data_IF_609758473959
#
_entry.id   IF_609758473959
#
_cell.length_a   1.000
_cell.length_b   1.000
_cell.length_c   1.000
_cell.angle_alpha   90.00
_cell.angle_beta   90.00
_cell.angle_gamma   90.00
#
_symmetry.space_group_name_H-M   'P 1'
#
loop_
_entity.id
_entity.type
_entity.pdbx_description
1 polymer ?
#
# COMPACT_ATOMS: atom_id res chain seq x y z
N UNK A 1 8.63 59.76 18.38
CA UNK A 1 9.62 59.98 17.54
C UNK A 1 9.77 59.11 16.59
N UNK A 2 9.54 59.56 15.65
CA UNK A 2 9.03 58.32 14.17
C UNK A 2 8.24 57.64 13.95
N UNK A 3 6.62 57.81 13.50
CA UNK A 3 6.35 58.78 12.32
C UNK A 3 6.94 58.48 10.57
N UNK A 4 5.68 58.27 10.23
CA UNK A 4 5.86 58.30 8.83
C UNK A 4 6.25 57.05 7.66
N UNK A 5 5.41 56.76 6.56
CA UNK A 5 4.74 57.15 5.63
C UNK A 5 3.97 55.93 4.59
N UNK A 6 2.48 56.48 4.19
CA UNK A 6 1.90 55.52 3.50
C UNK A 6 2.49 55.14 2.05
N UNK A 7 2.53 54.46 1.37
CA UNK A 7 1.82 54.37 -0.42
C UNK A 7 0.33 53.58 -0.48
N UNK A 8 -0.51 54.20 -0.77
CA UNK A 8 -1.53 53.88 -1.50
C UNK A 8 -2.01 53.52 -2.87
N UNK A 9 -1.99 52.87 -3.61
CA UNK A 9 -2.44 52.95 -5.09
C UNK A 9 -3.95 52.70 -5.16
N UNK A 10 -4.45 53.57 -5.99
CA UNK A 10 -5.41 53.43 -6.43
C UNK A 10 -5.59 53.06 -7.97
N UNK A 11 -6.19 51.88 -8.27
CA UNK A 11 -6.67 52.01 -9.66
C UNK A 11 -8.10 52.00 -9.79
N UNK A 12 -8.57 52.68 -10.73
CA UNK A 12 -9.79 53.24 -10.95
C UNK A 12 -10.31 51.94 -12.29
N UNK A 13 -11.17 51.58 -11.75
CA UNK A 13 -11.28 50.37 -12.77
C UNK A 13 -13.08 51.34 -13.40
N UNK A 14 -12.67 52.19 -14.41
CA UNK A 14 -13.85 52.45 -15.49
C UNK A 14 -14.65 50.96 -16.28
N UNK A 15 -15.97 51.89 -16.01
CA UNK A 15 -17.01 50.42 -16.78
C UNK A 15 -16.57 51.06 -18.14
N UNK A 16 -16.30 49.70 -18.80
CA UNK A 16 -16.92 49.55 -20.91
C UNK A 16 -17.81 48.32 -20.43
N UNK A 17 -18.83 48.21 -21.86
CA UNK A 17 -19.89 47.04 -21.79
C UNK A 17 -19.47 45.54 -22.25
N UNK A 18 -20.13 44.74 -21.65
CA UNK A 18 -20.21 43.26 -21.69
C UNK A 18 -21.29 42.84 -23.22
N UNK A 19 -20.62 42.91 -24.17
CA UNK A 19 -21.70 42.26 -24.83
C UNK A 19 -20.98 42.10 -26.34
N UNK A 20 -19.94 41.34 -26.23
CA UNK A 20 -19.19 40.67 -27.62
C UNK A 20 -17.61 40.02 -27.45
N UNK A 21 -17.76 38.58 -26.44
CA UNK A 21 -16.56 37.60 -26.39
C UNK A 21 -17.01 36.13 -26.14
N UNK A 22 -18.14 36.24 -26.78
CA UNK A 22 -19.04 34.48 -26.61
C UNK A 22 -18.32 33.97 -27.95
N UNK A 23 -18.08 34.72 -28.95
CA UNK A 23 -18.04 33.87 -30.36
C UNK A 23 -16.50 33.79 -30.95
N UNK A 24 -15.43 33.89 -30.05
CA UNK A 24 -14.22 34.02 -30.56
C UNK A 24 -13.09 32.87 -29.69
N UNK A 25 -13.67 32.79 -28.92
CA UNK A 25 -13.21 31.18 -28.21
C UNK A 25 -13.00 29.75 -28.82
N UNK A 26 -14.60 30.06 -29.72
CA UNK A 26 -14.87 28.40 -29.99
C UNK A 26 -14.03 27.97 -31.20
N UNK A 27 -14.05 29.28 -31.91
CA UNK A 27 -13.25 29.19 -33.43
C UNK A 27 -11.40 28.46 -33.49
N UNK A 28 -10.97 29.18 -31.99
CA UNK A 28 -9.34 28.60 -31.69
C UNK A 28 -9.86 26.82 -31.30
N UNK A 29 -10.53 26.52 -30.67
CA UNK A 29 -10.25 25.11 -29.97
C UNK A 29 -10.65 24.07 -31.37
N UNK A 30 -11.10 24.76 -32.11
CA UNK A 30 -11.51 23.40 -33.27
C UNK A 30 -10.62 23.93 -34.66
N UNK A 31 -9.54 24.43 -34.21
CA UNK A 31 -8.77 24.40 -35.07
C UNK A 31 -7.22 23.85 -34.65
N UNK A 32 -7.28 23.70 -33.16
CA UNK A 32 -6.13 23.23 -32.63
C UNK A 32 -6.65 21.72 -32.51
N UNK A 33 -7.99 21.08 -32.41
CA UNK A 33 -8.44 19.38 -32.26
C UNK A 33 -8.01 19.14 -34.03
N UNK A 34 -8.65 19.74 -34.88
CA UNK A 34 -8.13 19.67 -36.27
C UNK A 34 -6.88 19.27 -37.10
N UNK A 35 -5.84 19.16 -36.15
CA UNK A 35 -4.60 19.70 -36.75
C UNK A 35 -3.88 17.97 -36.43
N UNK A 36 -4.70 17.41 -35.02
CA UNK A 36 -3.99 16.59 -34.58
C UNK A 36 -4.40 14.72 -34.99
N UNK A 37 -5.30 14.96 -35.60
CA UNK A 37 -6.19 13.76 -35.88
C UNK A 37 -5.77 13.58 -37.26
N UNK A 38 -5.09 13.93 -38.04
CA UNK A 38 -4.00 13.56 -39.19
C UNK A 38 -2.75 12.92 -39.43
N UNK A 39 -2.21 12.78 -38.26
CA UNK A 39 -0.69 12.23 -38.08
C UNK A 39 -0.81 11.01 -37.40
N UNK A 40 -1.85 9.96 -37.24
CA UNK A 40 -1.38 9.01 -36.89
C UNK A 40 -2.30 7.42 -37.67
N UNK A 41 -1.84 7.98 -38.83
CA UNK A 41 -2.05 6.35 -39.85
C UNK A 41 -0.91 7.27 -40.84
N UNK A 42 0.34 6.54 -40.57
CA UNK A 42 0.87 5.62 -42.17
C UNK A 42 2.24 5.32 -41.05
N UNK A 43 2.82 4.44 -40.92
CA UNK A 43 3.90 3.39 -41.01
C UNK A 43 4.05 2.35 -40.47
N UNK A 44 4.30 1.39 -40.79
CA UNK A 44 4.55 -0.17 -41.22
C UNK A 44 5.49 -0.23 -42.38
N UNK A 45 6.75 -0.44 -41.73
CA UNK A 45 7.57 -1.14 -43.07
C UNK A 45 9.12 -0.86 -42.15
N UNK A 46 9.73 -2.14 -41.83
CA UNK A 46 11.40 -2.25 -41.92
C UNK A 46 12.34 -1.36 -41.81
N UNK A 47 13.31 -1.58 -40.92
CA UNK A 47 14.49 -1.33 -41.14
C UNK A 47 15.21 -1.23 -40.00
N UNK A 48 15.84 -2.37 -39.43
CA UNK A 48 17.33 -2.06 -38.46
C UNK A 48 18.20 -1.21 -38.80
N UNK A 49 18.49 -0.31 -37.87
CA UNK A 49 20.07 0.08 -37.21
C UNK A 49 20.33 -0.12 -36.20
N UNK A 50 21.86 -0.32 -35.90
CA UNK A 50 22.44 -0.38 -34.67
C UNK A 50 22.83 1.03 -34.27
N UNK A 51 22.58 1.30 -32.89
CA UNK A 51 23.30 2.32 -32.18
C UNK A 51 24.35 2.13 -31.38
N UNK A 52 25.23 2.41 -32.02
CA UNK A 52 26.58 2.12 -30.69
C UNK A 52 26.59 3.56 -30.50
N UNK A 53 26.36 3.57 -28.62
CA UNK A 53 26.82 4.65 -27.78
C UNK A 53 28.28 4.58 -27.52
N UNK A 54 29.30 4.80 -27.88
CA UNK A 54 30.61 5.44 -27.45
C UNK A 54 30.30 6.46 -26.05
N UNK A 55 30.57 6.33 -24.91
CA UNK A 55 31.26 6.81 -24.17
C UNK A 55 32.19 6.54 -23.34
N UNK A 56 32.96 7.33 -23.67
CA UNK A 56 34.46 6.84 -22.61
C UNK A 56 34.63 8.01 -21.87
N UNK A 57 34.38 7.19 -20.65
CA UNK A 57 34.89 7.86 -19.25
C UNK A 57 35.79 6.81 -18.42
N UNK A 58 37.07 7.56 -18.44
CA UNK A 58 38.24 7.08 -17.89
C UNK A 58 38.13 6.80 -15.87
N UNK A 59 38.47 5.48 -15.78
CA UNK A 59 38.73 5.45 -14.20
C UNK A 59 39.80 4.32 -14.20
N UNK A 60 41.07 4.73 -13.77
CA UNK A 60 42.03 4.12 -13.68
C UNK A 60 42.01 2.89 -12.40
N UNK A 61 42.25 1.57 -12.90
CA UNK A 61 41.98 0.68 -12.16
C UNK A 61 43.00 0.34 -11.05
N UNK A 62 43.26 0.08 -9.65
CA UNK A 62 43.58 -0.84 -8.75
C UNK A 62 43.22 -0.59 -7.61
N UNK A 63 42.95 -2.29 -7.72
CA UNK A 63 42.52 -2.73 -6.80
C UNK A 63 41.84 -4.54 -6.82
N UNK A 64 42.74 -5.63 -5.87
CA UNK A 64 42.57 -6.71 -6.64
C UNK A 64 41.25 -7.86 -6.88
N UNK A 65 41.34 -9.15 -7.81
CA UNK A 65 40.79 -10.12 -7.63
C UNK A 65 40.38 -11.01 -6.43
N UNK A 66 39.55 -10.97 -6.15
CA UNK A 66 38.77 -12.04 -5.65
C UNK A 66 38.00 -13.09 -6.71
N UNK A 67 38.33 -13.80 -7.10
CA UNK A 67 37.38 -14.98 -8.04
C UNK A 67 36.32 -15.20 -7.07
N UNK A 68 34.73 -14.63 -6.22
CA UNK A 68 34.22 -15.81 -5.65
C UNK A 68 33.63 -16.00 -6.79
N UNK A 69 33.01 -17.51 -7.19
CA UNK A 69 32.86 -18.38 -7.80
C UNK A 69 31.11 -18.14 -7.59
N UNK A 70 30.04 -16.92 -8.58
CA UNK A 70 28.89 -16.56 -9.02
C UNK A 70 28.67 -16.88 -9.90
N UNK A 71 27.87 -18.75 -9.53
CA UNK A 71 27.31 -19.37 -9.86
C UNK A 71 25.75 -19.06 -9.86
N UNK A 72 25.41 -18.21 -11.37
CA UNK A 72 23.97 -17.35 -11.38
C UNK A 72 23.10 -18.55 -11.44
N UNK A 73 22.56 -19.08 -10.13
CA UNK A 73 21.62 -19.95 -10.30
C UNK A 73 20.31 -19.72 -11.46
N UNK A 74 20.42 -20.36 -12.43
CA UNK A 74 18.96 -19.87 -13.09
C UNK A 74 17.89 -20.14 -12.31
N UNK A 75 17.27 -19.04 -12.43
CA UNK A 75 15.81 -19.31 -11.61
C UNK A 75 15.01 -20.18 -11.61
N UNK A 76 15.15 -20.88 -10.74
CA UNK A 76 13.96 -22.09 -10.54
C UNK A 76 12.68 -21.82 -10.74
N UNK A 77 11.77 -21.90 -12.18
CA UNK A 77 10.72 -22.06 -12.60
C UNK A 77 9.90 -21.69 -10.98
N UNK A 78 9.84 -20.90 -10.46
CA UNK A 78 8.78 -20.34 -9.44
C UNK A 78 7.82 -20.53 -9.63
N UNK A 79 6.69 -21.36 -9.39
CA UNK A 79 5.09 -21.85 -10.08
C UNK A 79 4.71 -20.76 -9.05
N UNK A 80 4.51 -19.61 -10.13
CA UNK A 80 3.47 -18.49 -9.54
C UNK A 80 1.76 -19.02 -9.25
N UNK A 81 1.33 -18.40 -7.79
CA UNK A 81 0.07 -18.82 -7.09
C UNK A 81 -1.10 -18.93 -8.52
N UNK A 82 -1.30 -19.89 -8.56
CA UNK A 82 -2.68 -19.57 -9.56
C UNK A 82 -3.90 -19.17 -8.81
N UNK A 83 -3.88 -18.83 -7.35
CA UNK A 83 -5.41 -18.64 -7.00
C UNK A 83 -5.13 -16.85 -6.98
N UNK A 84 -6.44 -16.48 -7.62
CA UNK A 84 -6.48 -14.77 -7.23
C UNK A 84 -6.24 -14.23 -5.85
N UNK A 85 -5.40 -12.93 -6.05
CA UNK A 85 -4.89 -12.69 -4.89
C UNK A 85 -6.10 -11.46 -4.16
N UNK A 86 -7.07 -11.88 -3.36
CA UNK A 86 -7.97 -10.91 -2.70
C UNK A 86 -7.30 -9.86 -2.27
N UNK A 87 -7.37 -8.60 -2.29
CA UNK A 87 -7.22 -8.03 -1.38
C UNK A 87 -8.12 -6.93 -1.30
N UNK A 88 -7.73 -5.87 -0.17
CA UNK A 88 -9.00 -5.14 0.29
C UNK A 88 -8.31 -3.72 0.33
N UNK A 89 -8.25 -2.76 -0.70
CA UNK A 89 -7.65 -1.53 -0.79
C UNK A 89 -8.01 -0.56 0.36
N UNK A 90 -9.55 -0.65 0.34
CA UNK A 90 -9.75 0.56 1.43
C UNK A 90 -9.12 0.75 2.83
N UNK A 91 -9.20 1.88 3.40
CA UNK A 91 -8.62 2.15 4.26
C UNK A 91 -9.61 1.54 5.78
N UNK A 92 -9.30 1.39 7.20
CA UNK A 92 -10.32 1.24 8.12
C UNK A 92 -10.45 -0.37 8.87
N UNK A 93 -10.88 -0.49 9.63
CA UNK A 93 -10.28 -1.49 10.87
C UNK A 93 -12.05 -2.33 10.32
N UNK A 94 -13.01 -1.71 10.37
CA UNK A 94 -14.36 -2.46 10.42
C UNK A 94 -14.23 -3.83 8.93
N UNK A 95 -14.37 -2.84 7.83
CA UNK A 95 -14.39 -3.35 6.32
C UNK A 95 -13.45 -4.59 6.28
N UNK A 96 -12.13 -3.76 6.76
CA UNK A 96 -10.75 -4.90 6.56
C UNK A 96 -10.74 -6.31 7.49
N UNK A 97 -11.68 -6.20 8.71
CA UNK A 97 -11.72 -7.19 9.96
C UNK A 97 -12.97 -8.30 9.54
N UNK A 98 -13.98 -7.58 8.98
CA UNK A 98 -15.12 -8.61 8.33
C UNK A 98 -14.69 -9.57 7.28
N UNK A 99 -13.74 -8.86 6.07
CA UNK A 99 -12.98 -8.97 4.74
C UNK A 99 -12.05 -10.08 5.52
N UNK A 100 -11.31 -9.88 6.09
CA UNK A 100 -10.77 -10.99 6.54
C UNK A 100 -10.81 -12.12 8.01
N UNK A 101 -11.68 -11.93 8.21
CA UNK A 101 -12.70 -13.34 9.57
C UNK A 101 -13.28 -14.08 8.08
N UNK A 102 -14.06 -13.52 6.92
CA UNK A 102 -14.91 -14.19 5.75
C UNK A 102 -13.46 -14.95 5.35
N UNK A 103 -12.92 -14.72 4.78
CA UNK A 103 -11.70 -15.11 4.45
C UNK A 103 -11.21 -16.47 5.18
N UNK A 104 -11.02 -16.63 6.40
CA UNK A 104 -10.65 -17.22 7.10
C UNK A 104 -11.78 -18.77 7.32
N UNK A 105 -12.97 -17.99 7.84
CA UNK A 105 -14.51 -19.31 7.36
C UNK A 105 -14.25 -19.74 5.88
N UNK A 106 -13.71 -18.92 5.14
CA UNK A 106 -13.57 -19.53 3.64
C UNK A 106 -12.37 -20.63 3.09
N UNK A 107 -11.54 -20.47 3.95
CA UNK A 107 -10.46 -21.44 4.09
C UNK A 107 -9.53 -20.93 3.48
N UNK A 108 -9.23 -19.77 3.07
CA UNK A 108 -8.30 -18.86 2.69
C UNK A 108 -7.24 -18.17 3.16
N UNK A 109 -5.82 -18.73 3.10
CA UNK A 109 -4.92 -18.02 3.67
C UNK A 109 -4.82 -16.32 3.68
N UNK A 110 -4.61 -15.94 4.91
CA UNK A 110 -5.21 -14.35 4.69
C UNK A 110 -4.00 -13.56 5.98
N UNK A 111 -3.95 -12.63 6.03
CA UNK A 111 -3.62 -11.72 6.60
C UNK A 111 -4.03 -10.30 7.06
N UNK A 112 -4.13 -9.74 8.07
CA UNK A 112 -4.78 -8.96 9.00
C UNK A 112 -4.38 -7.46 10.00
N UNK A 113 -3.16 -6.83 9.65
CA UNK A 113 -2.51 -6.10 10.59
C UNK A 113 -1.75 -6.96 11.17
N UNK A 114 -1.79 -7.32 12.94
CA UNK A 114 -1.11 -8.46 13.25
C UNK A 114 -1.46 -9.89 13.33
N UNK A 115 -2.53 -9.77 12.79
CA UNK A 115 -2.98 -10.87 12.87
C UNK A 115 -2.85 -12.14 11.22
N UNK A 116 -2.71 -13.49 11.39
CA UNK A 116 -3.13 -14.15 9.74
C UNK A 116 -4.31 -15.35 10.06
N UNK A 117 -4.32 -16.19 9.34
CA UNK A 117 -5.09 -17.40 9.53
C UNK A 117 -4.78 -18.32 8.41
N UNK A 118 -4.16 -19.45 8.66
CA UNK A 118 -3.68 -20.20 7.77
C UNK A 118 -3.90 -21.52 8.15
N UNK A 119 -3.87 -22.77 7.63
CA UNK A 119 -4.67 -24.12 7.72
C UNK A 119 -3.16 -25.46 7.18
N UNK A 120 -2.80 -25.99 8.35
CA UNK A 120 -1.59 -26.87 7.94
C UNK A 120 -2.93 -28.30 6.97
N UNK A 121 -3.97 -28.32 7.44
CA UNK A 121 -4.63 -29.73 6.94
C UNK A 121 -5.85 -28.98 6.18
N UNK A 122 -5.46 -29.13 4.61
CA UNK A 122 -6.53 -29.25 3.70
C UNK A 122 -7.02 -28.10 3.27
N UNK A 123 -7.30 -27.47 1.84
CA UNK A 123 -8.05 -27.05 1.25
C UNK A 123 -7.42 -26.03 0.04
N UNK A 124 -5.92 -25.74 -0.28
CA UNK A 124 -4.90 -25.72 -0.64
C UNK A 124 -3.71 -26.52 -0.64
N UNK A 125 -3.35 -27.61 -1.45
CA UNK A 125 -2.31 -28.35 -1.01
C UNK A 125 -1.38 -28.14 0.05
N UNK A 126 -1.01 -28.59 1.35
CA UNK A 126 0.21 -28.37 2.39
C UNK A 126 0.06 -26.96 2.71
N UNK A 127 -0.04 -26.01 3.29
CA UNK A 127 0.84 -24.84 3.85
C UNK A 127 1.89 -24.79 3.51
N UNK A 128 2.12 -24.46 2.43
CA UNK A 128 3.75 -24.39 1.68
C UNK A 128 4.27 -24.05 2.44
N UNK A 129 5.69 -24.18 2.53
CA UNK A 129 6.41 -23.23 3.10
C UNK A 129 6.75 -21.68 2.30
N UNK A 130 6.19 -21.59 1.58
CA UNK A 130 5.66 -20.29 0.52
C UNK A 130 4.25 -19.57 1.37
N UNK A 131 3.37 -20.32 1.65
CA UNK A 131 2.46 -19.64 2.62
C UNK A 131 2.83 -18.98 4.15
N UNK A 132 3.91 -19.19 4.57
CA UNK A 132 4.18 -19.90 5.91
C UNK A 132 5.58 -18.07 5.63
N UNK A 133 6.06 -18.35 4.36
CA UNK A 133 6.92 -16.94 3.84
C UNK A 133 6.15 -16.06 3.71
N UNK A 134 5.27 -16.21 3.22
CA UNK A 134 4.48 -15.04 2.75
C UNK A 134 4.31 -14.27 3.71
N UNK A 135 3.52 -15.19 4.92
CA UNK A 135 3.47 -14.46 6.28
C UNK A 135 4.14 -13.65 6.95
N UNK A 136 5.32 -14.25 7.06
CA UNK A 136 6.82 -13.99 7.79
C UNK A 136 6.76 -12.56 7.01
N UNK A 137 7.03 -12.33 5.78
CA UNK A 137 7.27 -11.32 4.74
C UNK A 137 6.34 -10.04 5.15
N UNK A 138 4.62 -10.47 5.39
CA UNK A 138 3.79 -9.72 5.76
C UNK A 138 4.50 -8.72 6.45
N UNK A 139 4.92 -9.83 8.04
CA UNK A 139 5.11 -9.25 9.40
C UNK A 139 6.25 -8.20 8.86
N UNK A 140 7.25 -8.49 8.02
CA UNK A 140 8.37 -7.73 8.07
C UNK A 140 8.31 -6.22 7.26
N UNK A 141 7.14 -6.46 6.11
CA UNK A 141 6.53 -5.10 5.44
C UNK A 141 5.61 -4.42 6.49
N UNK A 142 5.20 -4.91 7.53
CA UNK A 142 4.63 -4.01 8.97
C UNK A 142 5.40 -3.32 9.97
N UNK A 143 6.32 -4.14 10.29
CA UNK A 143 7.66 -3.73 11.13
C UNK A 143 8.46 -2.48 10.23
N UNK A 144 8.40 -3.00 9.51
CA UNK A 144 9.67 -1.63 7.82
C UNK A 144 8.38 -0.54 8.54
N UNK A 145 7.28 -0.36 7.98
CA UNK A 145 6.12 0.56 8.38
C UNK A 145 6.12 1.12 9.51
N UNK A 146 5.85 0.29 11.03
CA UNK A 146 6.34 0.49 12.41
C UNK A 146 7.65 1.31 12.47
N UNK A 147 8.35 1.01 12.05
CA UNK A 147 9.73 1.17 12.15
C UNK A 147 9.62 3.43 11.73
N UNK A 148 9.49 3.17 10.45
CA UNK A 148 9.24 4.71 9.91
C UNK A 148 8.17 5.67 10.63
N UNK A 149 6.88 4.69 11.46
CA UNK A 149 5.99 5.70 12.35
C UNK A 149 6.94 5.91 13.70
N UNK A 150 7.58 4.54 14.17
CA UNK A 150 8.26 4.73 15.54
C UNK A 150 8.86 6.07 15.46
N UNK A 151 9.88 6.14 14.17
CA UNK A 151 11.08 6.92 14.88
C UNK A 151 10.39 8.22 14.08
N UNK A 152 9.75 8.82 13.40
CA UNK A 152 9.12 10.05 13.30
C UNK A 152 8.30 10.31 14.35
N UNK A 153 7.79 9.56 15.31
CA UNK A 153 7.27 9.92 16.67
C UNK A 153 8.20 9.42 17.39
N UNK A 154 9.29 9.68 17.36
CA UNK A 154 10.23 9.75 18.17
C UNK A 154 10.89 11.28 18.21
N UNK A 155 11.11 11.46 16.97
CA UNK A 155 11.66 12.70 16.83
C UNK A 155 10.89 13.53 16.65
N UNK A 156 9.43 13.21 16.23
CA UNK A 156 8.73 14.49 17.22
C UNK A 156 8.02 14.91 18.64
N UNK A 157 8.77 13.93 19.39
CA UNK A 157 8.36 14.09 20.76
C UNK A 157 9.78 14.81 21.07
N UNK A 158 11.16 14.88 20.34
CA UNK A 158 12.23 15.33 21.35
C UNK A 158 12.97 14.19 21.76
N UNK A 159 12.68 12.93 21.74
CA UNK A 159 12.77 11.51 21.89
C UNK A 159 14.25 11.18 21.09
N UNK A 160 14.46 11.46 20.12
CA UNK A 160 15.55 10.88 19.05
C UNK A 160 16.98 11.92 19.38
N UNK A 161 17.49 11.63 20.14
CA UNK A 161 19.10 12.70 20.86
C UNK A 161 19.61 12.45 19.31
N UNK A 162 20.83 13.14 19.76
CA UNK A 162 22.01 13.23 18.29
C UNK A 162 23.02 12.46 18.89
N UNK A 163 22.76 11.41 18.56
CA UNK A 163 24.56 10.45 19.29
C UNK A 163 24.10 9.73 20.26
N UNK A 164 23.05 8.74 20.70
CA UNK A 164 22.81 8.29 21.65
C UNK A 164 23.16 6.62 21.11
N UNK A 165 23.95 5.39 21.32
CA UNK A 165 24.47 4.55 20.69
C UNK A 165 23.15 3.15 21.12
N UNK A 166 21.76 3.87 20.97
CA UNK A 166 20.90 2.76 21.11
C UNK A 166 20.23 1.98 19.62
N UNK A 167 19.82 1.01 19.64
CA UNK A 167 19.32 0.32 18.86
C UNK A 167 18.42 0.77 18.24
N UNK A 168 17.54 2.24 18.72
CA UNK A 168 16.55 2.37 18.20
C UNK A 168 17.07 3.69 17.21
N UNK A 169 18.14 4.11 17.81
CA UNK A 169 18.78 5.46 16.89
C UNK A 169 19.03 4.55 15.72
N UNK A 170 20.14 3.38 15.49
CA UNK A 170 20.63 2.94 14.48
C UNK A 170 19.84 2.47 13.90
N UNK A 171 18.27 2.29 13.90
CA UNK A 171 17.34 1.84 12.73
C UNK A 171 16.83 2.53 12.34
N UNK A 172 16.65 3.96 13.32
CA UNK A 172 15.96 5.24 12.57
C UNK A 172 16.42 6.21 11.87
N UNK A 173 18.14 5.92 11.56
CA UNK A 173 19.04 6.18 11.03
C UNK A 173 19.07 5.37 9.74
N UNK A 174 18.33 4.53 9.31
CA UNK A 174 18.33 3.62 7.79
C UNK A 174 17.82 4.75 6.75
N UNK A 175 18.50 4.66 5.45
CA UNK A 175 18.32 5.43 4.36
C UNK A 175 16.99 5.29 4.32
N UNK A 176 16.16 6.08 3.33
CA UNK A 176 14.32 5.75 3.32
C UNK A 176 14.67 5.10 1.70
N UNK A 177 15.93 5.39 1.06
CA UNK A 177 15.88 4.75 -0.75
C UNK A 177 16.21 2.92 -0.06
N UNK A 178 16.71 3.14 0.94
CA UNK A 178 16.94 1.48 1.33
C UNK A 178 15.64 0.58 2.22
N UNK A 179 15.10 1.22 3.02
CA UNK A 179 13.93 1.15 3.11
C UNK A 179 12.85 1.08 2.11
N UNK A 180 12.23 1.79 1.62
CA UNK A 180 11.52 1.84 0.68
C UNK A 180 11.59 0.39 0.01
N UNK A 181 13.02 0.39 -0.67
CA UNK A 181 13.32 -1.25 -1.36
C UNK A 181 12.93 -2.25 -0.42
N UNK A 182 13.20 -2.40 0.57
CA UNK A 182 13.00 -3.23 1.56
C UNK A 182 11.59 -3.77 1.82
N UNK A 183 10.85 -2.65 1.84
CA UNK A 183 9.45 -2.77 1.97
C UNK A 183 8.96 -3.26 0.95
N UNK A 184 9.49 -3.08 -0.75
CA UNK A 184 8.86 -3.60 -1.66
C UNK A 184 9.49 -4.97 -2.16
N UNK A 185 10.48 -5.35 -1.70
CA UNK A 185 11.38 -6.57 -1.66
C UNK A 185 10.24 -7.95 -0.66
N UNK A 186 10.04 -7.50 0.13
CA UNK A 186 9.24 -8.00 1.09
C UNK A 186 7.51 -7.99 0.61
N UNK A 187 7.21 -7.02 0.41
CA UNK A 187 6.03 -7.16 -0.40
C UNK A 187 5.62 -8.24 -1.84
N UNK A 188 6.90 -7.95 -2.77
CA UNK A 188 7.02 -8.82 -3.23
C UNK A 188 6.55 -10.47 -2.64
N UNK A 189 8.13 -10.60 -2.33
CA UNK A 189 7.29 -12.50 -1.26
C UNK A 189 5.87 -12.49 -0.87
N UNK A 190 4.95 -11.30 -0.13
CA UNK A 190 3.40 -11.40 -0.04
C UNK A 190 3.11 -11.73 -1.19
N UNK A 191 3.56 -11.04 -1.96
CA UNK A 191 2.28 -11.43 -3.43
C UNK A 191 2.65 -12.81 -4.25
N UNK A 192 3.61 -13.52 -4.07
CA UNK A 192 4.36 -14.06 -4.86
C UNK A 192 4.29 -15.81 -4.08
N UNK A 193 3.85 -15.29 -2.48
CA UNK A 193 3.41 -16.54 -1.68
C UNK A 193 2.16 -17.02 -1.71
N UNK A 194 1.60 -17.92 -1.22
CA UNK A 194 0.15 -19.01 -1.57
C UNK A 194 -0.85 -18.28 -0.30
N UNK A 195 -0.15 -16.93 -0.20
CA UNK A 195 -1.23 -16.39 0.73
C UNK A 195 -2.68 -15.35 -0.05
N UNK A 196 -3.70 -16.01 -0.23
CA UNK A 196 -5.08 -15.37 -0.41
C UNK A 196 -5.72 -14.00 -0.34
N UNK A 197 -5.27 -13.61 0.81
CA UNK A 197 -6.08 -12.36 1.16
C UNK A 197 -5.26 -11.70 2.13
N UNK A 198 -5.17 -10.26 1.66
CA UNK A 198 -4.74 -9.16 2.13
C UNK A 198 -5.52 -8.05 2.47
N UNK A 199 -5.67 -7.66 3.79
CA UNK A 199 -6.32 -7.17 4.11
C UNK A 199 -5.71 -6.05 5.54
N UNK A 200 -6.00 -4.91 5.84
CA UNK A 200 -5.63 -3.62 6.28
C UNK A 200 -4.16 -3.08 6.07
N UNK A 201 -3.48 -2.49 7.08
CA UNK A 201 -2.16 -1.66 7.57
C UNK A 201 -1.38 -2.63 7.41
N UNK A 202 -0.25 -2.68 6.13
CA UNK A 202 0.10 -1.34 5.56
C UNK A 202 -0.16 -1.48 3.94
N UNK A 203 -1.20 -2.32 3.88
CA UNK A 203 -1.32 -2.42 2.47
C UNK A 203 -2.28 -1.28 1.77
N UNK A 204 -3.53 -0.81 2.28
CA UNK A 204 -3.78 0.55 1.88
C UNK A 204 -2.91 1.61 1.23
N UNK A 205 -1.85 1.66 2.33
CA UNK A 205 -0.89 2.95 2.03
C UNK A 205 0.24 2.18 0.84
N UNK A 206 -0.12 0.83 0.32
CA UNK A 206 0.89 0.61 -0.97
C UNK A 206 0.04 -0.23 -1.82
N UNK A 207 -1.11 0.74 -2.26
CA UNK A 207 -2.12 0.34 -3.00
C UNK A 207 -1.87 0.17 -4.39
N UNK A 208 -1.06 1.00 -5.19
CA UNK A 208 -0.97 0.61 -5.97
C UNK A 208 0.40 -0.23 -6.30
N UNK A 209 1.31 -0.38 -5.59
CA UNK A 209 2.49 -1.35 -5.72
C UNK A 209 1.94 -2.74 -5.40
N UNK A 210 0.53 -2.81 -4.45
CA UNK A 210 -0.37 -3.85 -4.21
C UNK A 210 -0.86 -4.08 -5.71
N UNK A 211 -1.24 -3.70 -6.30
CA UNK A 211 -2.23 -4.08 -7.60
C UNK A 211 -1.28 -4.60 -8.65
N UNK A 212 0.23 -3.71 -8.98
CA UNK A 212 0.59 -3.56 -9.93
C UNK A 212 1.75 -4.66 -9.79
N UNK A 213 2.26 -4.99 -8.89
CA UNK A 213 3.22 -6.46 -8.45
C UNK A 213 2.18 -7.85 -8.62
N UNK A 214 1.23 -7.48 -8.49
CA UNK A 214 0.08 -8.66 -8.35
C UNK A 214 0.05 -9.08 -9.58
N UNK A 215 0.00 -8.08 -10.67
CA UNK A 215 -0.28 -8.27 -12.33
C UNK A 215 1.08 -9.48 -12.73
N UNK A 216 1.93 -9.00 -11.91
CA UNK A 216 3.07 -9.24 -12.23
C UNK A 216 4.02 -10.78 -12.05
N UNK A 217 4.00 -10.98 -10.64
CA UNK A 217 3.81 -11.73 -9.61
C UNK A 217 2.65 -13.09 -9.75
N UNK A 218 1.93 -12.53 -9.94
CA UNK A 218 0.61 -14.12 -9.79
C UNK A 218 0.04 -14.20 -11.48
N UNK A 219 -0.21 -15.52 -11.53
CA UNK A 219 -0.77 -16.01 -13.24
C UNK A 219 -2.12 -15.33 -13.11
N UNK A 220 -3.15 -14.93 -12.03
CA UNK A 220 -4.54 -14.43 -11.64
C UNK A 220 -4.51 -13.12 -11.41
N UNK A 221 -5.18 -12.43 -11.86
CA UNK A 221 -5.67 -11.37 -11.72
C UNK A 221 -6.01 -11.08 -10.26
N UNK A 222 -5.47 -9.69 -9.64
CA UNK A 222 -6.09 -9.47 -8.29
C UNK A 222 -7.61 -9.18 -7.43
N UNK A 223 -8.36 -9.88 -7.03
CA UNK A 223 -9.31 -9.37 -6.92
C UNK A 223 -9.41 -8.71 -5.93
N UNK A 224 -10.11 -7.09 -6.63
CA UNK A 224 -9.72 -5.77 -5.52
C UNK A 224 -11.50 -5.66 -5.21
N UNK A 225 -11.16 -5.84 -3.62
CA UNK A 225 -12.02 -5.77 -2.67
C UNK A 225 -12.33 -4.36 -2.44
N UNK A 226 -13.32 -3.35 -2.04
CA UNK A 226 -13.43 -2.15 -1.80
C UNK A 226 -15.03 -1.85 -1.42
N UNK A 227 -14.54 -0.99 -0.17
CA UNK A 227 -15.59 -0.77 0.60
C UNK A 227 -15.42 0.75 0.44
N UNK A 228 -16.96 1.48 0.57
CA UNK A 228 -17.11 2.80 0.28
C UNK A 228 -16.90 3.43 1.78
N UNK A 229 -17.26 4.31 2.12
CA UNK A 229 -17.33 5.11 2.91
C UNK A 229 -17.39 6.83 2.48
N UNK A 230 -18.22 7.49 3.62
CA UNK A 230 -17.99 8.69 3.59
C UNK A 230 -16.78 9.63 3.59
N UNK A 231 -16.41 10.62 3.09
CA UNK A 231 -15.19 10.91 3.40
C UNK A 231 -14.89 11.69 4.30
N UNK A 232 -15.92 12.45 4.86
CA UNK A 232 -15.80 13.56 5.87
C UNK A 232 -15.96 12.89 7.00
N UNK A 233 -16.72 12.00 6.98
CA UNK A 233 -16.67 10.88 8.35
C UNK A 233 -15.55 10.11 8.67
N UNK A 234 -15.22 9.72 7.61
CA UNK A 234 -13.94 8.82 7.44
C UNK A 234 -12.74 10.16 7.98
N UNK A 235 -12.46 10.92 7.49
CA UNK A 235 -11.40 11.85 8.03
C UNK A 235 -11.54 12.46 9.75
N UNK A 236 -12.84 12.71 9.91
CA UNK A 236 -13.23 12.87 11.24
C UNK A 236 -12.66 12.00 12.15
N UNK A 237 -13.20 10.15 11.92
CA UNK A 237 -12.75 9.32 12.59
C UNK A 237 -10.83 9.02 12.49
N UNK A 238 -10.40 9.34 11.52
CA UNK A 238 -8.93 9.38 11.67
C UNK A 238 -7.79 10.37 11.98
N UNK A 239 -8.60 11.59 12.35
CA UNK A 239 -8.16 12.96 13.17
C UNK A 239 -7.69 12.62 14.64
N UNK A 240 -8.74 11.10 15.03
CA UNK A 240 -8.50 11.02 16.70
C UNK A 240 -7.27 9.78 16.45
N UNK A 241 -6.57 9.19 15.64
CA UNK A 241 -5.73 8.49 15.31
C UNK A 241 -4.27 9.02 15.48
N UNK A 242 -3.53 8.54 15.88
CA UNK A 242 -2.04 9.06 15.06
C UNK A 242 -1.70 8.75 14.02
N UNK A 243 -0.99 9.71 12.94
CA UNK A 243 -0.66 9.14 11.87
C UNK A 243 0.27 9.37 11.62
N UNK A 244 1.43 8.64 10.34
CA UNK A 244 2.47 8.93 9.06
C UNK A 244 1.75 9.20 8.35
N UNK A 245 2.38 10.51 8.26
CA UNK A 245 1.73 11.36 6.44
C UNK A 245 3.00 11.97 5.79
N UNK A 246 2.66 11.39 4.47
CA UNK A 246 3.75 12.30 3.79
C UNK A 246 3.90 14.17 4.07
N UNK A 247 5.05 14.30 4.17
CA UNK A 247 5.34 16.02 4.29
C UNK A 247 4.84 16.31 3.32
N UNK A 248 4.22 17.82 2.82
CA UNK A 248 3.38 18.83 2.29
C UNK A 248 3.95 18.61 0.81
N UNK A 249 5.35 18.99 1.42
CA UNK A 249 6.61 19.41 0.12
C UNK A 249 6.13 18.12 -1.22
N UNK A 250 6.44 16.52 -0.40
CA UNK A 250 6.54 15.20 -1.26
C UNK A 250 5.08 14.75 -1.43
N UNK A 251 4.16 15.81 -0.64
CA UNK A 251 2.47 14.94 -0.78
C UNK A 251 2.33 15.16 -2.69
N UNK A 252 1.29 14.40 -3.16
CA UNK A 252 0.45 14.56 -4.19
C UNK A 252 -0.41 15.50 -3.91
N UNK A 253 0.13 16.75 -4.68
CA UNK A 253 -0.61 18.16 -5.00
C UNK A 253 -0.23 18.83 -3.90
N UNK A 254 0.79 18.58 -2.82
CA UNK A 254 1.10 19.48 -1.70
C UNK A 254 0.26 19.37 -0.64
N UNK A 255 -0.68 18.94 -0.13
CA UNK A 255 -1.54 18.98 0.84
C UNK A 255 -1.42 18.25 2.02
N UNK A 256 -0.26 17.61 2.16
CA UNK A 256 -0.03 17.53 3.33
C UNK A 256 -1.07 16.00 4.14
N UNK A 257 -1.31 15.87 3.64
CA UNK A 257 -2.38 14.71 4.55
C UNK A 257 -2.26 12.74 3.79
N UNK A 258 -1.55 12.66 2.97
CA UNK A 258 -1.28 11.59 2.11
C UNK A 258 -1.28 10.50 2.51
N UNK A 259 -2.07 9.83 3.21
CA UNK A 259 -1.69 8.61 4.07
C UNK A 259 -1.50 7.14 2.88
N UNK A 260 -1.86 7.47 1.93
CA UNK A 260 -2.29 6.02 0.88
C UNK A 260 -1.48 5.78 -0.28
N UNK A 261 -0.09 7.11 0.01
CA UNK A 261 1.09 6.18 -0.91
C UNK A 261 2.13 6.57 -0.64
N UNK A 262 2.99 5.54 0.22
CA UNK A 262 3.92 6.40 1.28
C UNK A 262 5.43 5.88 0.27
N UNK A 263 5.19 4.80 -1.36
CA UNK A 263 6.29 4.76 -1.86
C UNK A 263 6.24 6.38 -3.08
N UNK A 264 4.85 6.49 -3.28
CA UNK A 264 5.30 7.67 -4.25
C UNK A 264 5.49 8.92 -3.35
N UNK A 265 5.13 8.83 -2.14
CA UNK A 265 5.89 9.83 -1.05
C UNK A 265 7.56 9.79 -1.21
N UNK A 266 8.14 8.47 -1.11
CA UNK A 266 9.74 8.63 -0.95
C UNK A 266 10.07 9.02 -2.32
N UNK A 267 9.63 8.45 -3.34
CA UNK A 267 9.86 8.57 -4.98
C UNK A 267 9.77 9.94 -5.21
N UNK A 268 9.00 10.73 -4.39
CA UNK A 268 8.79 12.66 -5.11
C UNK A 268 10.02 13.00 -4.07
N UNK A 269 10.15 12.54 -2.96
CA UNK A 269 10.96 12.84 -2.12
C UNK A 269 12.55 12.84 -2.73
N UNK A 270 12.95 12.10 -3.26
CA UNK A 270 14.56 11.57 -3.77
C UNK A 270 14.23 12.25 -5.15
N UNK A 271 13.01 12.64 -5.85
CA UNK A 271 13.42 13.28 -7.15
C UNK A 271 13.60 14.76 -6.73
N UNK A 272 13.15 15.45 -5.48
CA UNK A 272 13.10 17.25 -5.46
C UNK A 272 14.21 17.14 -4.76
N UNK A 273 15.40 16.23 -3.84
CA UNK A 273 16.77 16.14 -3.09
C UNK A 273 17.60 15.99 -4.43
N UNK A 274 17.75 17.05 -4.57
CA UNK A 274 19.08 17.14 -5.75
C UNK A 274 20.74 17.32 -5.51
N UNK A 275 20.32 17.40 -3.78
CA UNK A 275 21.72 17.17 -3.01
C UNK A 275 22.59 16.48 -2.81
N UNK A 276 22.11 15.38 -2.91
CA UNK A 276 23.28 14.04 -2.66
C UNK A 276 22.95 13.06 -1.47
N UNK A 277 22.32 14.51 -0.44
CA UNK A 277 22.01 13.87 0.92
C UNK A 277 21.26 12.92 0.79
N UNK A 278 21.41 11.86 2.01
CA UNK A 278 20.90 10.42 2.34
C UNK A 278 19.53 11.12 3.21
N UNK A 279 18.37 10.68 2.43
CA UNK A 279 16.76 11.01 3.34
C UNK A 279 16.98 10.12 4.19
N UNK A 280 16.63 10.56 5.53
CA UNK A 280 15.77 9.62 6.77
C UNK A 280 14.35 10.15 6.71
N UNK A 281 13.62 8.77 7.80
CA UNK A 281 12.04 8.92 7.80
C UNK A 281 11.45 10.05 7.78
N UNK A 282 12.39 11.23 8.88
CA UNK A 282 11.41 12.65 8.90
C UNK A 282 12.28 13.77 8.13
N UNK A 283 12.41 13.16 6.87
CA UNK A 283 12.74 14.54 5.84
C UNK A 283 11.55 13.97 4.69
N UNK A 284 11.25 12.51 5.08
CA UNK A 284 9.76 12.41 4.03
C UNK A 284 8.50 12.52 4.38
N UNK A 285 8.65 12.10 5.73
CA UNK A 285 7.20 11.88 6.74
C UNK A 285 6.99 12.74 7.51
N UNK A 286 5.72 13.25 8.20
CA UNK A 286 5.70 13.88 9.12
C UNK A 286 4.96 12.73 10.20
N UNK A 287 5.25 12.62 11.12
CA UNK A 287 4.05 11.94 12.62
C UNK A 287 3.41 12.93 12.87
N UNK A 288 2.22 13.15 13.07
CA UNK A 288 0.84 13.79 13.58
C UNK A 288 0.01 12.94 14.80
N UNK A 289 0.54 13.17 16.40
CA UNK A 289 -0.17 12.88 17.48
C UNK A 289 -1.88 12.97 16.96
N UNK A 290 -2.20 11.68 17.79
CA UNK A 290 -3.89 11.98 18.23
C UNK A 290 -4.32 13.34 19.35
N UNK A 291 -3.35 14.06 20.04
CA UNK A 291 -3.62 14.92 20.48
C UNK A 291 -3.25 16.20 20.24
N UNK A 292 -2.92 16.25 18.46
CA UNK A 292 -2.59 17.92 17.68
C UNK A 292 -3.50 18.48 17.75
N UNK A 293 -4.92 18.10 18.02
CA UNK A 293 -6.05 18.95 18.24
C UNK A 293 -6.94 19.10 16.60
N UNK A 294 -7.94 18.40 16.14
CA UNK A 294 -8.89 18.99 15.21
C UNK A 294 -8.79 20.25 14.23
N UNK A 295 -7.50 19.96 12.87
CA UNK A 295 -7.57 21.40 12.27
C UNK A 295 -8.89 20.85 10.88
N UNK A 296 -9.26 21.67 10.94
CA UNK A 296 -10.43 21.77 9.66
C UNK A 296 -9.73 21.79 8.37
N UNK A 297 -8.62 22.49 8.29
CA UNK A 297 -7.85 22.34 6.73
C UNK A 297 -7.18 20.53 6.72
N UNK A 298 -6.94 20.47 7.74
CA UNK A 298 -6.39 18.94 7.70
C UNK A 298 -6.99 17.91 7.37
N UNK A 299 -8.44 17.88 8.10
CA UNK A 299 -9.40 17.13 8.44
C UNK A 299 -10.22 17.29 6.53
N UNK A 300 -10.19 18.44 6.64
CA UNK A 300 -10.16 18.57 4.66
C UNK A 300 -9.33 18.20 3.74
N UNK A 301 -8.09 18.20 3.52
CA UNK A 301 -6.97 17.46 3.02
C UNK A 301 -7.60 15.95 3.43
N UNK A 302 -7.69 14.98 4.19
CA UNK A 302 -7.98 13.80 4.53
C UNK A 302 -9.27 13.58 4.02
N UNK A 303 -10.25 14.00 3.95
CA UNK A 303 -11.53 13.82 2.79
C UNK A 303 -11.13 13.61 1.43
N UNK A 304 -10.29 15.14 0.70
CA UNK A 304 -9.83 15.08 -0.10
C UNK A 304 -9.22 13.65 -0.61
N UNK A 305 -8.44 13.26 0.20
CA UNK A 305 -7.61 12.42 -0.18
C UNK A 305 -8.39 10.97 -0.26
N UNK A 306 -9.61 10.95 0.77
CA UNK A 306 -10.38 9.61 0.28
C UNK A 306 -10.96 9.78 -0.65
N UNK A 307 -11.54 10.80 -0.90
CA UNK A 307 -12.36 11.09 -2.09
C UNK A 307 -11.96 10.59 -3.50
N UNK A 308 -10.45 10.84 -3.47
CA UNK A 308 -9.68 10.66 -4.40
C UNK A 308 -9.60 9.29 -4.56
N UNK A 309 -8.92 8.00 -3.42
CA UNK A 309 -8.59 7.19 -3.06
C UNK A 309 -9.73 5.83 -3.81
N UNK A 310 -11.00 6.87 -2.99
CA UNK A 310 -12.51 6.29 -4.02
C UNK A 310 -12.43 5.86 -5.42
N UNK A 311 -11.82 7.56 -5.81
CA UNK A 311 -12.08 7.69 -7.33
C UNK A 311 -11.14 6.77 -8.20
N UNK A 312 -9.73 6.28 -7.36
CA UNK A 312 -8.88 5.65 -8.14
C UNK A 312 -8.87 4.32 -8.38
N UNK A 313 -9.74 3.68 -6.89
CA UNK A 313 -9.99 2.45 -6.48
C UNK A 313 -11.44 1.82 -6.74
N UNK A 314 -12.01 2.67 -6.69
CA UNK A 314 -13.51 2.08 -6.91
C UNK A 314 -13.85 1.35 -8.35
N UNK A 315 -13.70 2.30 -9.43
CA UNK A 315 -14.12 1.58 -10.90
C UNK A 315 -13.06 0.11 -10.73
N UNK A 316 -12.25 0.06 -10.76
CA UNK A 316 -11.33 -1.07 -11.09
C UNK A 316 -11.35 -2.42 -9.73
N UNK A 317 -12.60 -2.17 -8.80
CA UNK A 317 -12.77 -3.23 -7.74
C UNK A 317 -13.71 -3.83 -8.22
N UNK A 318 -13.62 -5.44 -7.95
CA UNK A 318 -14.68 -6.66 -8.44
C UNK A 318 -15.55 -6.59 -7.68
N UNK A 319 -14.83 -6.54 -6.03
CA UNK A 319 -15.78 -6.53 -5.16
C UNK A 319 -16.43 -5.56 -4.26
N UNK A 320 -17.89 -5.22 -4.22
CA UNK A 320 -17.63 -3.75 -3.22
C UNK A 320 -19.14 -4.50 -2.19
N UNK A 321 -18.68 -5.03 -0.98
CA UNK A 321 -19.46 -5.20 0.07
C UNK A 321 -19.85 -4.29 0.36
N UNK A 322 -21.07 -3.72 0.83
CA UNK A 322 -21.70 -2.97 1.78
C UNK A 322 -21.85 -2.90 2.92
N UNK A 323 -20.86 -2.71 3.87
CA UNK A 323 -20.69 -2.92 5.31
C UNK A 323 -21.51 -1.97 5.67
N UNK A 324 -21.79 -0.82 5.60
CA UNK A 324 -22.19 0.66 5.96
C UNK A 324 -23.17 1.49 5.19
N UNK A 325 -24.41 0.34 5.52
CA UNK A 325 -25.65 1.24 5.08
C UNK A 325 -25.98 2.60 4.76
N UNK A 326 -26.38 2.99 3.68
CA UNK A 326 -26.55 4.57 3.63
C UNK A 326 -27.37 4.76 4.59
N UNK A 327 -27.14 6.63 4.94
CA UNK A 327 -28.51 6.79 5.81
C UNK A 327 -29.47 7.37 5.01
N UNK A 328 -29.44 7.69 3.77
CA UNK A 328 -30.37 8.32 3.12
C UNK A 328 -30.81 7.10 2.04
N UNK A 329 -31.40 6.32 1.83
CA UNK A 329 -32.18 5.10 1.26
C UNK A 329 -31.13 4.29 0.33
N UNK A 330 -31.45 3.26 1.02
CA UNK A 330 -32.18 1.83 0.13
C UNK A 330 -32.17 0.52 1.51
N UNK A 331 -33.19 -0.03 1.56
CA UNK A 331 -33.67 -0.92 2.74
C UNK A 331 -33.03 -2.16 2.20
N UNK A 332 -32.04 -1.99 2.80
CA UNK A 332 -30.34 -3.46 2.91
C UNK A 332 -30.57 -3.24 4.19
N UNK A 333 -30.01 -4.40 4.87
CA UNK A 333 -29.58 -4.94 5.83
C UNK A 333 -28.56 -5.25 5.48
N UNK A 334 -27.03 -4.48 6.58
CA UNK A 334 -25.45 -4.50 5.97
C UNK A 334 -25.41 -5.88 5.92
N UNK A 335 -24.26 -6.29 5.09
CA UNK A 335 -23.99 -7.66 4.16
C UNK A 335 -23.21 -8.50 5.85
N UNK A 336 -24.26 -9.40 5.72
CA UNK A 336 -23.52 -10.47 6.79
C UNK A 336 -21.89 -10.98 6.46
N UNK A 337 -21.70 -11.78 7.14
CA UNK A 337 -19.77 -11.81 7.12
C UNK A 337 -20.18 -13.59 6.46
N UNK A 338 -21.22 -13.94 6.48
CA UNK A 338 -21.48 -15.61 6.14
C UNK A 338 -21.72 -15.40 4.96
N UNK A 339 -22.25 -14.40 4.40
CA UNK A 339 -22.51 -14.08 2.81
C UNK A 339 -21.31 -13.53 1.80
N UNK A 340 -20.44 -12.98 3.09
CA UNK A 340 -19.22 -12.62 2.12
C UNK A 340 -18.03 -13.69 2.15
N UNK A 341 -18.30 -14.69 3.10
CA UNK A 341 -17.53 -15.26 3.19
C UNK A 341 -18.27 -16.65 2.01
N UNK A 342 -19.51 -16.89 1.47
CA UNK A 342 -19.78 -17.32 0.68
C UNK A 342 -19.50 -16.57 -0.96
N UNK A 343 -19.51 -15.22 -1.20
CA UNK A 343 -19.11 -14.28 -2.02
C UNK A 343 -17.68 -14.56 -2.21
N UNK A 344 -16.64 -14.79 -1.24
CA UNK A 344 -15.03 -14.81 -1.24
C UNK A 344 -15.13 -16.02 -1.92
N UNK A 345 -15.71 -16.99 -1.31
CA UNK A 345 -15.39 -19.09 -2.41
C UNK A 345 -15.89 -18.76 -3.72
N UNK A 346 -16.94 -17.50 -3.88
CA UNK A 346 -17.44 -18.29 -5.11
C UNK A 346 -16.77 -17.16 -6.46
N UNK A 347 -16.03 -16.12 -5.56
CA UNK A 347 -15.12 -15.31 -6.47
C UNK A 347 -13.43 -15.71 -6.82
N UNK A 348 -13.01 -16.61 -5.88
CA UNK A 348 -11.68 -16.95 -5.41
C UNK A 348 -11.99 -18.41 -6.60
N UNK A 349 -12.95 -19.07 -6.56
CA UNK A 349 -13.67 -20.67 -7.27
C UNK A 349 -13.98 -20.80 -9.10
N UNK A 350 -14.74 -19.31 -8.99
CA UNK A 350 -15.20 -18.74 -10.37
C UNK A 350 -13.97 -18.82 -11.55
N UNK A 351 -13.00 -19.71 -11.76
CA UNK A 351 -11.92 -19.37 -12.74
C UNK A 351 -11.47 -21.05 -12.77
N UNK A 352 -11.90 -21.41 -11.76
CA UNK A 352 -11.44 -23.14 -11.49
C UNK A 352 -13.09 -23.32 -12.73
N UNK A 353 -12.77 -24.11 -14.07
CA UNK A 353 -13.96 -24.66 -14.61
C UNK A 353 -14.02 -26.14 -13.38
N UNK A 354 -14.83 -26.14 -12.44
CA UNK A 354 -15.36 -27.27 -11.37
C UNK A 354 -15.75 -28.24 -12.76
N UNK A 355 -15.03 -29.21 -13.13
CA UNK A 355 -15.52 -30.62 -13.36
C UNK A 355 -15.99 -31.12 -12.33
N UNK A 356 -17.32 -31.36 -12.61
CA UNK A 356 -18.71 -31.32 -11.29
C UNK A 356 -18.69 -32.83 -10.30
N UNK A 357 -17.44 -33.29 -10.69
CA UNK A 357 -17.09 -34.42 -10.18
C UNK A 357 -16.04 -34.43 -8.13
N UNK A 358 -15.25 -33.25 -8.48
CA UNK A 358 -14.41 -32.59 -7.40
C UNK A 358 -15.41 -31.73 -6.94
N UNK A 359 -16.17 -31.73 -5.60
CA UNK A 359 -16.43 -30.58 -4.34
C UNK A 359 -15.04 -30.03 -3.97
N UNK A 360 -14.53 -29.52 -4.11
CA UNK A 360 -13.03 -28.77 -3.18
C UNK A 360 -13.90 -27.86 -1.93
N UNK A 361 -14.01 -29.19 -0.38
CA UNK A 361 -14.54 -28.64 0.60
C UNK A 361 -13.34 -27.65 1.31
N UNK A 362 -13.59 -26.65 1.05
CA UNK A 362 -13.19 -25.19 2.05
C UNK A 362 -13.90 -25.89 2.93
N UNK A 363 -12.54 -26.05 4.43
CA UNK A 363 -13.27 -26.09 5.53
C UNK A 363 -12.81 -24.33 6.20
N UNK A 364 -13.26 -23.94 7.28
CA UNK A 364 -12.81 -23.06 8.21
C UNK A 364 -11.18 -23.12 8.60
N UNK A 365 -10.55 -22.13 8.27
CA UNK A 365 -9.25 -21.91 8.84
C UNK A 365 -9.02 -21.96 10.34
N UNK A 366 -9.13 -22.74 11.56
CA UNK A 366 -9.04 -23.07 12.61
C UNK A 366 -7.86 -22.26 13.38
N UNK A 367 -6.47 -21.83 12.63
CA UNK A 367 -5.31 -21.78 13.71
C UNK A 367 -5.34 -20.04 13.25
N UNK A 368 -5.62 -19.27 14.27
CA UNK A 368 -5.36 -17.63 14.07
C UNK A 368 -4.01 -17.24 15.18
N UNK A 369 -3.26 -16.40 14.72
CA UNK A 369 -2.01 -16.45 15.11
C UNK A 369 -1.83 -14.77 15.16
N UNK A 370 -1.34 -14.27 15.88
CA UNK A 370 -0.95 -12.43 15.78
C UNK A 370 0.61 -12.68 16.30
N UNK A 371 1.04 -11.54 15.78
CA UNK A 371 3.04 -10.96 15.70
C UNK A 371 2.62 -9.92 16.61
N UNK A 372 3.56 -9.70 17.43
CA UNK A 372 3.70 -8.00 18.29
C UNK A 372 5.29 -8.02 17.82
N UNK A 373 6.18 -6.84 17.31
CA UNK A 373 6.87 -6.39 16.82
C UNK A 373 7.40 -5.58 18.60
N UNK A 374 8.64 -5.84 18.79
CA UNK A 374 9.09 -4.87 19.87
C UNK A 374 10.50 -4.50 18.88
N UNK A 375 9.87 -2.55 18.72
CA UNK A 375 11.32 -1.66 18.74
C UNK A 375 12.68 -1.75 19.27
N UNK A 376 12.70 -1.72 20.13
CA UNK A 376 13.68 -2.01 21.02
C UNK A 376 14.88 -3.24 20.88
N UNK A 377 14.52 -4.00 20.96
CA UNK A 377 15.75 -5.22 20.72
C UNK A 377 15.26 -5.63 19.45
N UNK A 378 14.00 -5.16 18.88
CA UNK A 378 13.88 -5.27 17.11
C UNK A 378 13.68 -7.38 16.66
N UNK A 379 13.22 -7.53 17.76
CA UNK A 379 12.37 -9.00 17.75
C UNK A 379 10.91 -9.37 17.52
N UNK A 380 10.27 -9.80 16.99
CA UNK A 380 8.95 -10.35 16.91
C UNK A 380 8.94 -11.73 17.51
N UNK A 381 7.64 -11.03 18.35
CA UNK A 381 6.97 -12.35 19.19
C UNK A 381 5.82 -12.94 18.89
N UNK A 382 5.90 -14.21 18.32
CA UNK A 382 4.17 -14.82 17.71
C UNK A 382 3.39 -15.01 19.08
N UNK A 383 2.68 -15.10 19.29
CA UNK A 383 1.33 -15.48 19.74
C UNK A 383 -0.19 -16.15 18.93
N UNK A 384 0.23 -17.26 19.18
CA UNK A 384 -0.93 -18.20 18.58
C UNK A 384 -2.27 -18.25 19.84
N UNK A 385 -3.27 -18.08 18.90
CA UNK A 385 -5.00 -17.89 19.44
C UNK A 385 -5.27 -19.33 19.61
N UNK A 386 -5.49 -20.20 20.58
CA UNK A 386 -6.43 -21.41 20.24
C UNK A 386 -7.58 -21.69 19.53
N UNK A 387 -7.33 -22.87 19.22
CA UNK A 387 -6.65 -23.85 19.67
C UNK A 387 -5.71 -24.00 19.12
N UNK A 388 -4.63 -25.14 19.82
CA UNK A 388 -3.37 -25.92 19.67
C UNK A 388 -3.62 -27.20 18.58
N UNK A 389 -4.36 -26.59 17.65
CA UNK A 389 -4.65 -27.72 16.16
C UNK A 389 -4.13 -27.51 15.26
N UNK A 390 -3.27 -26.51 14.82
CA UNK A 390 -2.21 -26.62 13.44
C UNK A 390 -1.38 -28.11 13.98
N UNK A 391 -1.84 -29.14 14.08
CA UNK A 391 -1.06 -30.34 14.58
C UNK A 391 0.11 -30.21 15.84
N UNK A 392 0.05 -31.02 16.99
CA UNK A 392 -0.70 -32.27 16.99
C UNK A 392 -1.39 -32.44 18.00
N UNK A 393 -2.62 -33.61 18.44
CA UNK A 393 -3.29 -34.06 19.21
C UNK A 393 -2.48 -35.07 20.08
N UNK A 394 -0.97 -35.08 19.56
CA UNK A 394 -0.02 -36.09 20.49
C UNK A 394 0.65 -35.92 20.79
N UNK A 395 1.59 -34.36 20.54
CA UNK A 395 3.17 -34.19 20.51
C UNK A 395 2.98 -33.13 21.94
N UNK A 396 3.36 -34.01 22.71
CA UNK A 396 3.73 -33.20 24.58
C UNK A 396 4.70 -31.94 24.02
N UNK A 397 4.69 -30.96 23.90
CA UNK A 397 6.16 -29.99 23.62
C UNK A 397 5.66 -29.09 24.54
N UNK A 398 6.83 -29.44 25.49
CA UNK A 398 7.25 -28.33 26.35
C UNK A 398 7.60 -26.70 25.54
N UNK A 399 7.46 -25.86 27.06
CA UNK A 399 7.25 -24.23 26.46
C UNK A 399 8.74 -24.05 26.20
N UNK A 400 8.73 -23.49 24.56
CA UNK A 400 10.01 -22.56 24.61
C UNK A 400 9.96 -21.23 24.61
N UNK A 401 10.69 -21.24 25.87
CA UNK A 401 11.66 -20.21 26.91
C UNK A 401 12.23 -19.55 26.14
N UNK A 402 12.46 -18.74 25.27
CA UNK A 402 13.22 -17.18 25.45
C UNK A 402 12.42 -16.25 24.68
#
# INVERSE_FOLDING_TARGET
>A
MCDERRILYQLKLERLPTRRLAHAAVFVALLIFGAFRRHLLLRDISGGSKWQTTAKSRIDSTHRNEESNNQYSQPISEDKSSAPLVYHVSPGSTGSRTLYHASCAAGLPSVHHKSFCLSWNRGVGDASDGVADGARAHFEVLRLYQLAYGCCSLRAKGKLERGGNSTTESLCNMQVDQWSKSILDHLDNVISSGLVGLYDTPYPNLAEQVIDRSRYLRMSPPLIAFTRRDPDEWARSRIKHSLLLCRQEHSLHELGASEFDIIGCVNRALISENTGNALRFWDVFEYRSHTAGSNKTFEKGMAVHMKRHQESFGPISLYKPDFFVSPNGARGSPIKESQVTKDLKRLVLADEKIDSEHKVSFEPLTCRGRVNWEMRNDTMVEFYHLPKTCGDSNASVAPLIT
#
